data_IF_390554988772
#
_entry.id   IF_390554988772
#
_cell.length_a   1.000
_cell.length_b   1.000
_cell.length_c   1.000
_cell.angle_alpha   90.00
_cell.angle_beta   90.00
_cell.angle_gamma   90.00
#
_symmetry.space_group_name_H-M   'P 1'
#
loop_
_entity.id
_entity.type
_entity.pdbx_description
1 polymer ?
#
# COMPACT_ATOMS: atom_id res chain seq x y z
N UNK A 1 -5.41 -4.71 2.63
CA UNK A 1 -3.71 -4.53 2.70
C UNK A 1 -3.56 -4.16 4.08
N UNK A 2 -3.42 -3.47 4.73
CA UNK A 2 -2.91 -2.78 5.90
C UNK A 2 -3.10 -3.60 7.22
N UNK A 3 -4.22 -3.94 7.33
CA UNK A 3 -5.12 -5.19 8.68
C UNK A 3 -4.53 -6.20 8.27
N UNK A 4 -3.69 -6.74 7.25
CA UNK A 4 -3.05 -7.87 7.02
C UNK A 4 -1.42 -8.27 7.27
N UNK A 5 -0.79 -9.29 7.02
CA UNK A 5 0.55 -9.43 7.24
C UNK A 5 1.17 -8.79 5.69
N UNK A 6 0.49 -8.46 5.23
CA UNK A 6 0.83 -7.57 3.72
C UNK A 6 1.29 -6.49 4.09
N UNK A 7 0.43 -5.51 5.01
CA UNK A 7 0.57 -4.55 5.50
C UNK A 7 2.29 -3.94 6.34
N UNK A 8 2.76 -5.42 6.78
CA UNK A 8 4.20 -5.49 7.44
C UNK A 8 5.04 -5.15 6.80
N UNK A 9 5.24 -5.20 5.26
CA UNK A 9 6.02 -4.64 4.39
C UNK A 9 5.51 -3.56 3.05
N UNK A 10 5.51 -2.64 4.08
CA UNK A 10 4.64 -1.16 3.30
C UNK A 10 5.95 -0.66 2.53
N UNK A 11 6.75 -0.76 3.56
CA UNK A 11 7.94 0.42 2.79
C UNK A 11 8.43 -0.51 1.77
N UNK A 12 8.64 -1.72 1.87
CA UNK A 12 9.42 -2.86 0.86
C UNK A 12 8.90 -3.05 -0.52
N UNK A 13 7.28 -3.02 0.09
CA UNK A 13 6.23 -2.67 -1.33
C UNK A 13 6.22 -1.69 -1.98
N UNK A 14 6.38 -0.26 -1.64
CA UNK A 14 7.11 0.98 -2.20
C UNK A 14 7.85 0.80 -3.15
N UNK A 15 8.67 0.48 -2.32
CA UNK A 15 9.97 0.13 -3.66
C UNK A 15 10.14 -0.65 -4.39
N UNK A 16 9.38 -2.24 -4.14
CA UNK A 16 9.75 -3.20 -5.21
C UNK A 16 8.88 -2.39 -6.12
N UNK A 17 7.42 -1.94 -6.21
CA UNK A 17 7.20 -1.52 -7.19
C UNK A 17 7.35 -0.19 -8.23
N UNK A 18 8.35 0.18 -7.50
CA UNK A 18 9.22 1.16 -7.91
C UNK A 18 10.46 0.22 -8.76
N UNK A 19 11.05 -0.86 -8.09
CA UNK A 19 11.62 -1.50 -8.57
C UNK A 19 11.24 -2.07 -9.61
N UNK A 20 10.33 -2.36 -10.09
CA UNK A 20 9.88 -3.53 -10.95
C UNK A 20 9.19 -2.33 -12.65
N UNK A 21 9.00 -1.53 -12.00
CA UNK A 21 8.81 -0.54 -13.12
C UNK A 21 7.25 0.11 -12.75
N UNK A 22 6.69 -0.04 -11.73
CA UNK A 22 5.41 0.15 -11.26
C UNK A 22 4.90 1.27 -10.83
N UNK A 23 5.49 2.62 -10.91
CA UNK A 23 5.14 3.96 -10.27
C UNK A 23 4.20 4.91 -10.21
N UNK A 24 3.09 4.01 -10.70
CA UNK A 24 1.15 5.21 -10.83
C UNK A 24 1.38 4.16 -9.24
N UNK A 25 1.76 2.40 -9.60
CA UNK A 25 0.94 1.82 -8.09
C UNK A 25 1.91 1.78 -7.17
N UNK A 26 2.91 2.37 -6.98
CA UNK A 26 4.17 2.62 -5.53
C UNK A 26 3.16 3.94 -5.39
N UNK A 27 2.77 5.03 -6.40
CA UNK A 27 2.57 5.87 -5.29
C UNK A 27 0.94 6.00 -4.87
N UNK A 28 0.06 5.25 -5.20
CA UNK A 28 -1.18 4.75 -4.80
C UNK A 28 -1.03 4.19 -3.59
N UNK A 29 -0.18 3.54 -3.51
CA UNK A 29 0.30 2.61 -1.81
C UNK A 29 1.16 3.57 -0.95
N UNK A 30 2.22 4.32 -1.29
CA UNK A 30 2.77 5.45 -0.65
C UNK A 30 1.75 6.27 -0.21
N UNK A 31 0.68 7.00 -0.78
CA UNK A 31 -0.62 7.81 -0.42
C UNK A 31 -1.26 7.59 0.48
N UNK A 32 -1.78 6.03 0.25
CA UNK A 32 -2.56 5.69 1.30
C UNK A 32 -1.82 5.08 3.00
N UNK A 33 -0.27 4.86 2.39
CA UNK A 33 0.39 4.78 3.64
C UNK A 33 0.49 6.08 4.41
N UNK A 34 0.81 7.26 4.00
CA UNK A 34 0.50 8.58 4.41
C UNK A 34 -0.17 8.92 4.89
N UNK A 35 -1.22 7.64 5.41
CA UNK A 35 -2.48 8.80 6.15
C UNK A 35 -2.17 8.35 7.57
N UNK A 36 -1.35 7.01 7.75
CA UNK A 36 -1.02 6.85 8.99
C UNK A 36 -0.06 7.95 10.09
N UNK A 37 -0.37 8.03 10.88
CA UNK A 37 0.63 8.85 11.69
C UNK A 37 2.17 8.66 11.32
N UNK A 38 2.82 9.86 10.83
CA UNK A 38 4.36 9.33 10.81
C UNK A 38 4.40 9.33 9.20
N UNK A 39 3.46 9.26 8.65
CA UNK A 39 3.75 8.85 6.85
C UNK A 39 4.12 7.47 6.62
N UNK A 40 3.97 6.65 7.49
CA UNK A 40 4.03 5.16 7.03
C UNK A 40 3.59 4.44 8.56
N UNK A 41 2.57 3.33 8.31
CA UNK A 41 1.98 2.55 9.29
C UNK A 41 3.37 1.93 10.05
N UNK A 42 3.13 1.36 11.28
CA UNK A 42 3.82 0.96 11.86
C UNK A 42 4.70 -0.65 11.58
N UNK A 43 5.51 -1.21 11.41
CA UNK A 43 5.69 -2.35 11.34
C UNK A 43 4.95 -3.56 12.21
N UNK A 44 4.98 -3.43 13.07
CA UNK A 44 4.08 -3.78 14.24
C UNK A 44 2.54 -3.88 13.97
N UNK A 45 2.24 -5.35 13.65
CA UNK A 45 0.99 -5.17 13.05
C UNK A 45 -0.05 -5.17 14.14
N UNK A 46 -0.01 -5.33 15.42
CA UNK A 46 -1.03 -4.58 16.44
C UNK A 46 -0.88 -2.96 16.67
N UNK A 47 -0.33 -2.75 16.84
CA UNK A 47 0.67 -1.32 16.64
C UNK A 47 -0.73 -0.29 15.54
N UNK A 48 -0.31 -1.05 14.25
CA UNK A 48 -0.98 -0.78 12.85
C UNK A 48 -2.28 -1.03 12.78
N UNK A 49 -2.94 -1.94 13.66
CA UNK A 49 -4.39 -2.48 13.30
C UNK A 49 -5.19 -1.50 14.20
N UNK A 50 -4.65 -1.61 15.62
CA UNK A 50 -4.59 -0.50 16.59
C UNK A 50 -5.18 1.13 15.68
N UNK A 51 -4.27 1.63 15.51
CA UNK A 51 -4.23 3.15 14.62
C UNK A 51 -4.91 2.97 13.42
N UNK A 52 -5.44 1.91 12.47
CA UNK A 52 -6.34 1.91 11.34
C UNK A 52 -7.41 1.57 11.71
N UNK A 53 -8.03 1.33 12.85
CA UNK A 53 -9.50 1.18 13.33
C UNK A 53 -9.33 2.25 14.68
N UNK A 54 -8.47 2.94 14.76
CA UNK A 54 -8.90 3.71 16.13
C UNK A 54 -8.99 5.22 15.27
N UNK A 55 -7.95 5.34 14.58
CA UNK A 55 -7.35 6.65 14.16
C UNK A 55 -7.77 7.12 12.43
N UNK A 56 -7.08 5.84 11.65
CA UNK A 56 -7.16 6.33 10.54
C UNK A 56 -8.24 5.68 9.44
N UNK A 57 -8.94 4.80 9.83
CA UNK A 57 -9.94 4.26 9.14
C UNK A 57 -11.21 4.14 9.99
N UNK A 58 -11.80 4.54 10.83
CA UNK A 58 -12.69 3.93 11.87
C UNK A 58 -13.80 3.36 11.14
N UNK A 59 -14.40 3.88 9.81
CA UNK A 59 -15.23 4.04 9.00
C UNK A 59 -14.89 3.00 7.87
N UNK A 60 -13.91 2.09 7.47
CA UNK A 60 -13.83 1.55 6.79
C UNK A 60 -13.18 2.34 5.03
N UNK A 61 -13.90 3.32 5.13
CA UNK A 61 -13.53 4.71 3.75
C UNK A 61 -12.05 5.53 3.79
N UNK A 62 -11.43 4.94 4.69
CA UNK A 62 -10.03 6.17 4.51
C UNK A 62 -9.41 6.01 2.98
N UNK A 63 -9.28 4.51 2.37
CA UNK A 63 -8.55 4.47 1.11
C UNK A 63 -9.31 4.59 0.04
N UNK A 64 -10.72 4.99 0.30
CA UNK A 64 -11.70 4.95 -1.52
C UNK A 64 -10.98 5.24 -2.70
N UNK A 65 -10.14 6.45 -2.37
CA UNK A 65 -9.64 7.40 -3.61
C UNK A 65 -8.50 6.05 -4.36
N UNK A 66 -7.64 5.64 -3.21
CA UNK A 66 -6.58 4.73 -3.54
C UNK A 66 -7.09 3.64 -3.96
N UNK A 67 -8.06 2.70 -3.16
CA UNK A 67 -8.46 1.60 -4.10
C UNK A 67 -9.26 1.64 -5.70
N UNK A 68 -9.86 3.24 -5.45
CA UNK A 68 -10.42 3.34 -7.12
C UNK A 68 -9.69 3.23 -7.69
N UNK A 69 -8.37 3.81 -7.65
CA UNK A 69 -7.01 4.24 -8.62
C UNK A 69 -6.44 3.15 -8.65
N UNK A 70 -6.32 2.25 -8.21
CA UNK A 70 -5.80 1.36 -8.37
C UNK A 70 -6.57 0.11 -8.73
N UNK A 71 -7.74 -0.09 -9.07
CA UNK A 71 -8.44 -0.57 -10.39
C UNK A 71 -9.21 0.31 -11.57
N UNK A 72 -7.81 1.25 -11.63
CA UNK A 72 -7.61 1.04 -13.51
C UNK A 72 -6.81 0.65 -13.65
N UNK A 73 -6.34 0.05 -13.23
CA UNK A 73 -5.07 -1.38 -13.68
C UNK A 73 -4.42 -0.13 -14.28
N UNK A 74 -3.56 0.75 -14.46
CA UNK A 74 -2.82 1.69 -15.56
C UNK A 74 -1.64 0.55 -15.45
N UNK A 75 -1.48 -0.14 -14.88
CA UNK A 75 0.06 -1.06 -15.23
C UNK A 75 -0.16 -2.58 -14.72
N UNK A 76 0.40 -3.40 -15.78
CA UNK A 76 0.09 -4.76 -16.15
C UNK A 76 1.49 -5.24 -15.11
N UNK A 77 1.12 -5.40 -13.47
CA UNK A 77 1.73 -6.25 -12.56
C UNK A 77 2.43 -7.38 -13.19
N UNK A 78 1.62 -8.25 -13.43
CA UNK A 78 1.74 -9.32 -13.87
C UNK A 78 2.89 -9.51 -14.94
N UNK A 79 2.96 -8.78 -15.65
CA UNK A 79 3.69 -8.82 -16.86
C UNK A 79 5.56 -8.01 -16.78
N UNK A 80 4.92 -6.92 -15.45
CA UNK A 80 6.21 -6.22 -14.92
C UNK A 80 7.08 -7.20 -14.16
N UNK A 81 6.15 -7.97 -12.82
CA UNK A 81 6.58 -9.06 -12.14
C UNK A 81 8.18 -10.12 -12.82
N UNK A 82 6.90 -10.57 -14.22
CA UNK A 82 7.77 -11.80 -14.61
C UNK A 82 8.45 -11.46 -15.51
N UNK A 83 8.80 -10.14 -15.68
CA UNK A 83 10.17 -9.09 -16.54
C UNK A 83 11.14 -8.98 -15.71
N UNK A 84 10.75 -9.08 -14.17
CA UNK A 84 11.91 -8.44 -13.13
C UNK A 84 12.49 -9.93 -13.02
N UNK A 85 11.98 -11.05 -12.85
CA UNK A 85 12.28 -12.24 -12.32
C UNK A 85 12.98 -13.42 -13.39
N UNK A 86 12.77 -12.78 -14.68
CA UNK A 86 13.51 -13.62 -15.64
C UNK A 86 14.70 -13.03 -16.38
#
# INVERSE_FOLDING_TARGET
FFFNSAGDRTRETIEALSAIGAPHTASIVGRAAAKFPGGLPPEDRFARQRLLLDRVSPDSDAFSEEDAAFLEHREDLEALVSKYAG
#
